data_IF_682120135459
#
_entry.id   IF_682120135459
#
_cell.length_a   1.000
_cell.length_b   1.000
_cell.length_c   1.000
_cell.angle_alpha   90.00
_cell.angle_beta   90.00
_cell.angle_gamma   90.00
#
_symmetry.space_group_name_H-M   'P 1'
#
loop_
_entity.id
_entity.type
_entity.pdbx_description
1 polymer ?
#
# COMPACT_ATOMS: atom_id res chain seq x y z
N UNK A 1 13.41 46.99 92.61
CA UNK A 1 13.23 45.62 91.13
C UNK A 1 12.84 45.90 89.68
N UNK A 2 13.66 45.43 89.25
CA UNK A 2 13.47 45.47 88.06
C UNK A 2 12.51 44.89 86.87
N UNK A 3 12.63 45.41 85.88
CA UNK A 3 11.71 45.36 84.63
C UNK A 3 11.90 44.17 84.16
N UNK A 4 10.73 43.45 83.54
CA UNK A 4 10.26 42.58 82.96
C UNK A 4 9.22 42.81 81.52
N UNK A 5 10.12 42.88 80.18
CA UNK A 5 9.75 42.82 79.14
C UNK A 5 9.69 41.08 78.86
N UNK A 6 8.70 40.65 77.93
CA UNK A 6 8.32 39.41 77.54
C UNK A 6 9.08 39.56 76.00
N UNK A 7 9.85 38.09 76.17
CA UNK A 7 11.09 38.07 74.82
C UNK A 7 9.87 37.44 74.14
N UNK A 8 9.77 37.12 71.96
CA UNK A 8 9.75 36.41 71.73
C UNK A 8 10.41 35.16 71.69
N UNK A 9 9.66 33.43 71.77
CA UNK A 9 10.43 32.95 70.44
C UNK A 9 9.46 32.30 69.69
N UNK A 10 9.42 32.00 68.58
CA UNK A 10 9.84 30.96 67.22
C UNK A 10 10.05 30.66 66.47
N UNK A 11 10.56 31.66 65.44
CA UNK A 11 10.35 31.29 63.87
C UNK A 11 11.53 30.86 63.26
N UNK A 12 11.47 29.46 63.35
CA UNK A 12 12.87 28.55 63.09
C UNK A 12 12.05 27.35 62.46
N UNK A 13 11.05 26.96 62.20
CA UNK A 13 10.37 25.34 61.81
C UNK A 13 10.26 25.43 60.32
N UNK A 14 9.77 26.34 59.32
CA UNK A 14 9.54 26.80 58.09
C UNK A 14 10.52 26.30 56.89
N UNK A 15 11.60 26.18 56.88
CA UNK A 15 12.83 25.96 56.32
C UNK A 15 13.04 24.66 55.64
N UNK A 16 12.86 23.76 56.31
CA UNK A 16 13.31 22.54 55.72
C UNK A 16 12.13 21.70 55.01
N UNK A 17 10.75 22.05 55.17
CA UNK A 17 10.07 21.89 54.71
C UNK A 17 9.65 22.02 53.03
N UNK A 18 10.33 23.63 52.93
CA UNK A 18 10.35 24.10 51.45
C UNK A 18 10.93 23.87 50.65
N UNK A 19 12.65 22.77 51.36
CA UNK A 19 13.42 22.24 50.44
C UNK A 19 13.23 20.81 50.26
N UNK A 20 11.85 20.30 50.69
CA UNK A 20 11.65 18.61 49.96
C UNK A 20 9.91 19.22 48.64
N UNK A 21 10.16 20.10 48.48
CA UNK A 21 8.53 20.55 47.87
C UNK A 21 9.58 21.04 46.53
N UNK A 22 10.79 21.16 46.26
CA UNK A 22 11.69 20.86 44.90
C UNK A 22 11.50 19.39 44.32
N UNK A 23 10.79 18.92 44.30
CA UNK A 23 10.32 17.71 42.90
C UNK A 23 10.52 18.22 41.88
N UNK A 24 12.15 17.87 41.83
CA UNK A 24 12.29 18.01 39.87
C UNK A 24 11.37 18.27 39.41
N UNK A 25 11.06 19.71 39.00
CA UNK A 25 10.11 20.07 37.56
C UNK A 25 11.66 19.80 36.29
N UNK A 26 11.37 18.51 35.84
CA UNK A 26 12.47 18.51 34.92
C UNK A 26 11.32 18.45 33.77
N UNK A 27 11.48 19.90 33.17
CA UNK A 27 11.00 20.34 32.00
C UNK A 27 10.99 19.40 31.06
N UNK A 28 10.27 19.81 29.70
CA UNK A 28 10.75 19.23 28.51
C UNK A 28 12.34 19.17 27.92
N UNK A 29 12.84 18.48 27.78
CA UNK A 29 14.40 18.94 27.06
C UNK A 29 14.51 19.32 25.77
N UNK A 30 14.76 20.17 24.91
CA UNK A 30 14.50 20.48 23.44
C UNK A 30 16.04 20.10 22.82
N UNK A 31 16.16 19.16 22.13
CA UNK A 31 17.57 18.15 21.34
C UNK A 31 17.73 19.41 20.11
N UNK A 32 18.41 20.05 19.97
CA UNK A 32 19.04 20.62 18.72
C UNK A 32 18.97 19.40 17.88
N UNK A 33 18.49 18.94 17.52
CA UNK A 33 18.03 18.17 15.66
C UNK A 33 16.70 18.61 15.47
N UNK A 34 17.07 18.17 13.55
CA UNK A 34 15.98 19.05 12.80
C UNK A 34 15.65 17.40 12.03
N UNK A 35 14.16 16.67 11.80
CA UNK A 35 14.42 15.54 11.31
C UNK A 35 14.35 16.19 9.51
N UNK A 36 14.67 15.59 8.89
CA UNK A 36 14.64 15.79 7.69
C UNK A 36 14.62 14.45 7.02
N UNK A 37 14.29 14.82 5.33
CA UNK A 37 14.31 14.18 4.22
C UNK A 37 15.21 12.80 4.07
N UNK A 38 15.31 11.59 4.02
CA UNK A 38 16.70 11.25 3.24
C UNK A 38 17.20 11.57 1.99
N UNK A 39 18.70 12.08 2.36
CA UNK A 39 19.67 12.27 1.44
C UNK A 39 19.56 11.41 0.44
N UNK A 40 20.29 10.39 0.74
CA UNK A 40 20.01 9.16 -0.10
C UNK A 40 19.16 8.97 -1.56
N UNK A 41 19.70 9.09 -2.46
CA UNK A 41 18.90 8.91 -4.13
C UNK A 41 18.20 7.84 -3.67
N UNK A 42 17.10 7.54 -2.95
CA UNK A 42 16.18 6.34 -2.69
C UNK A 42 15.02 7.19 -4.02
N UNK A 43 14.41 5.97 -4.73
CA UNK A 43 13.11 6.20 -5.40
C UNK A 43 12.05 6.14 -4.66
N UNK A 44 10.84 6.52 -4.81
CA UNK A 44 9.83 6.53 -3.67
C UNK A 44 10.30 7.71 -2.35
N UNK A 45 11.50 8.63 -2.70
CA UNK A 45 11.64 8.86 -1.36
C UNK A 45 10.35 9.93 -0.91
N UNK A 46 9.57 10.27 -1.70
CA UNK A 46 8.23 10.65 -1.27
C UNK A 46 7.52 10.10 -2.79
N UNK A 47 6.17 9.73 -2.15
CA UNK A 47 4.74 9.40 -2.75
C UNK A 47 4.05 10.02 -3.01
N UNK A 48 2.84 9.32 -2.89
CA UNK A 48 1.48 10.04 -3.28
C UNK A 48 0.74 9.59 -1.62
N UNK A 49 1.50 8.57 -0.93
CA UNK A 49 0.94 8.69 0.81
C UNK A 49 1.85 8.33 1.71
N UNK A 50 3.54 8.37 1.16
CA UNK A 50 4.78 7.81 2.18
C UNK A 50 6.00 8.98 1.61
N UNK A 51 6.74 9.58 2.99
CA UNK A 51 7.86 10.32 3.16
C UNK A 51 8.88 9.14 3.63
N UNK A 52 10.39 9.36 3.32
CA UNK A 52 11.22 8.71 3.96
C UNK A 52 12.23 9.72 4.61
N UNK A 53 12.30 9.89 5.79
CA UNK A 53 13.47 10.29 6.65
C UNK A 53 14.81 10.01 7.07
N UNK A 54 15.52 10.73 7.43
CA UNK A 54 16.73 9.99 8.19
C UNK A 54 16.37 10.33 9.46
N UNK A 55 16.92 8.38 9.80
CA UNK A 55 17.17 7.98 11.00
C UNK A 55 17.63 8.66 12.17
N UNK A 56 17.22 9.27 13.50
CA UNK A 56 17.82 10.17 14.51
C UNK A 56 18.85 9.36 15.09
N UNK A 57 19.79 9.39 14.30
CA UNK A 57 20.99 8.30 15.38
C UNK A 57 21.44 9.22 15.67
N UNK A 58 22.37 8.38 16.92
CA UNK A 58 23.19 9.28 17.96
C UNK A 58 22.25 10.48 18.92
N UNK A 59 20.68 10.51 18.42
CA UNK A 59 20.54 11.74 18.96
C UNK A 59 19.63 11.25 20.27
N UNK A 60 19.01 10.10 20.93
CA UNK A 60 18.39 9.96 22.27
C UNK A 60 19.43 9.38 22.75
N UNK A 61 20.53 9.10 22.90
CA UNK A 61 22.20 8.62 23.08
C UNK A 61 21.57 8.98 25.20
N UNK A 62 21.55 10.12 25.98
CA UNK A 62 20.90 10.20 26.65
C UNK A 62 19.02 9.66 27.30
N UNK A 63 18.93 9.20 26.68
CA UNK A 63 17.42 8.93 26.60
C UNK A 63 17.15 7.39 26.53
N UNK A 64 18.23 6.21 26.55
CA UNK A 64 18.55 5.09 26.47
C UNK A 64 16.86 4.61 26.85
N UNK A 65 16.66 4.66 27.83
CA UNK A 65 15.30 3.98 28.90
C UNK A 65 14.23 4.79 28.00
N UNK A 66 14.05 5.57 27.13
CA UNK A 66 12.95 5.91 27.08
C UNK A 66 12.11 5.24 25.47
N UNK A 67 10.90 5.68 25.06
CA UNK A 67 10.24 5.66 23.68
C UNK A 67 10.25 6.46 23.23
N UNK A 68 11.17 6.89 22.07
CA UNK A 68 11.06 7.78 20.58
C UNK A 68 9.72 7.34 19.78
N UNK A 69 9.17 8.40 20.03
CA UNK A 69 7.82 8.31 18.76
C UNK A 69 8.15 9.99 17.84
N UNK A 70 7.63 9.42 16.69
CA UNK A 70 7.69 10.33 15.40
C UNK A 70 6.15 11.19 15.43
N UNK A 71 5.76 12.07 15.61
CA UNK A 71 4.60 12.92 15.41
C UNK A 71 4.92 13.41 14.05
N UNK A 72 3.85 13.03 13.75
CA UNK A 72 3.19 13.55 12.29
C UNK A 72 2.14 14.76 12.06
N UNK A 73 2.23 15.59 12.08
CA UNK A 73 1.46 17.09 12.30
C UNK A 73 1.19 17.80 10.42
N UNK A 74 0.02 18.45 10.33
CA UNK A 74 -0.22 19.09 9.49
C UNK A 74 0.23 20.53 10.24
N UNK A 75 0.28 21.74 9.61
CA UNK A 75 0.94 23.06 9.88
C UNK A 75 -0.28 23.55 10.87
N UNK A 76 -1.56 23.61 10.86
CA UNK A 76 -2.58 24.20 11.82
C UNK A 76 -2.35 23.38 13.48
N UNK A 77 -1.49 22.08 13.29
CA UNK A 77 -1.37 21.76 14.78
C UNK A 77 -0.18 22.00 15.91
N UNK A 78 0.80 23.09 14.76
CA UNK A 78 2.49 23.23 15.42
C UNK A 78 2.33 24.23 16.33
N UNK A 79 1.54 25.76 15.99
CA UNK A 79 1.71 26.06 17.22
C UNK A 79 1.27 26.39 18.55
N UNK A 80 0.22 25.38 18.54
CA UNK A 80 -0.33 24.87 20.00
C UNK A 80 -0.27 23.85 20.47
N UNK A 81 0.78 22.73 20.02
CA UNK A 81 0.98 21.62 20.00
C UNK A 81 1.37 20.80 21.28
N UNK A 82 0.11 20.02 21.93
CA UNK A 82 0.62 19.77 23.36
C UNK A 82 1.61 18.17 23.28
N UNK A 83 2.46 18.62 23.47
CA UNK A 83 3.59 17.30 23.82
C UNK A 83 3.40 16.33 25.42
N UNK A 84 2.40 16.61 25.70
CA UNK A 84 2.10 15.76 27.07
C UNK A 84 0.83 14.92 26.50
N UNK A 85 0.24 15.00 25.47
CA UNK A 85 -0.12 13.69 25.10
C UNK A 85 0.30 12.57 24.68
N UNK A 86 -0.46 11.52 25.10
CA UNK A 86 0.08 10.32 24.98
C UNK A 86 0.52 9.59 23.58
N UNK A 87 0.83 8.52 23.41
CA UNK A 87 0.96 8.25 21.94
C UNK A 87 -0.64 7.19 22.09
N UNK A 88 -0.80 7.31 20.90
CA UNK A 88 -2.20 6.93 20.71
C UNK A 88 -3.29 6.89 21.45
N UNK A 89 -3.46 8.26 21.78
CA UNK A 89 -4.71 9.14 22.48
C UNK A 89 -5.54 9.39 21.42
N UNK A 90 -6.96 9.64 21.33
CA UNK A 90 -7.67 10.19 20.63
C UNK A 90 -7.24 11.46 19.81
N UNK A 91 -6.48 11.90 20.60
CA UNK A 91 -6.07 13.57 20.19
C UNK A 91 -4.65 12.85 18.66
N UNK A 92 -4.07 11.90 19.05
CA UNK A 92 -2.60 11.55 18.55
C UNK A 92 -2.82 9.93 17.53
N UNK A 93 -4.46 9.58 17.65
CA UNK A 93 -4.82 8.42 16.82
C UNK A 93 -4.55 8.41 14.94
N UNK A 94 -4.20 7.85 14.81
CA UNK A 94 -3.85 7.79 13.02
C UNK A 94 -5.09 8.05 12.30
N UNK A 95 -6.03 6.90 12.87
CA UNK A 95 -7.58 7.48 12.14
C UNK A 95 -8.26 8.19 12.45
N UNK A 96 -8.12 9.16 13.14
CA UNK A 96 -8.65 10.59 13.30
C UNK A 96 -7.82 11.58 12.48
N UNK A 97 -6.57 11.40 11.60
CA UNK A 97 -5.76 12.05 11.13
C UNK A 97 -6.59 12.42 9.85
N UNK A 98 -6.28 13.45 9.23
CA UNK A 98 -6.03 15.32 9.72
C UNK A 98 -7.35 15.95 10.15
N UNK A 99 -8.19 15.23 10.03
CA UNK A 99 -9.88 15.73 10.45
C UNK A 99 -9.98 16.21 11.47
N UNK A 100 -10.19 15.23 12.67
CA UNK A 100 -10.18 15.72 14.08
C UNK A 100 -9.40 15.32 15.30
N UNK A 101 -7.94 14.87 14.27
CA UNK A 101 -6.49 14.37 15.15
C UNK A 101 -5.77 15.37 14.28
N UNK A 102 -5.06 16.33 14.18
CA UNK A 102 -4.58 17.39 13.52
C UNK A 102 -2.51 16.85 13.69
N UNK A 103 -2.52 15.82 14.64
CA UNK A 103 -1.48 14.67 14.54
C UNK A 103 -1.38 13.64 15.00
N UNK A 104 -0.86 12.91 14.71
CA UNK A 104 -0.48 12.10 15.37
C UNK A 104 0.92 11.12 15.01
N UNK A 105 1.03 10.01 16.47
CA UNK A 105 2.29 9.82 16.79
C UNK A 105 2.25 8.31 16.05
N UNK A 106 3.22 7.82 15.53
CA UNK A 106 4.41 6.57 14.89
C UNK A 106 5.29 6.08 14.89
N UNK A 107 5.73 5.21 14.63
CA UNK A 107 7.39 4.62 14.47
C UNK A 107 7.55 4.48 15.55
N UNK A 108 6.98 4.08 17.04
CA UNK A 108 7.63 4.12 18.63
C UNK A 108 8.25 2.97 18.62
N UNK A 109 9.53 3.63 19.00
CA UNK A 109 10.60 2.24 19.42
C UNK A 109 12.05 2.74 20.14
N UNK A 110 13.22 1.98 20.63
CA UNK A 110 13.94 2.59 21.78
C UNK A 110 15.21 3.03 20.55
N UNK A 111 15.97 3.64 21.47
CA UNK A 111 17.22 4.38 20.99
C UNK A 111 18.38 3.09 20.22
N UNK A 112 18.22 1.51 20.78
CA UNK A 112 18.65 1.04 19.86
C UNK A 112 18.50 0.98 18.68
N UNK A 113 17.30 1.39 18.24
CA UNK A 113 17.05 1.33 16.61
C UNK A 113 17.46 2.23 15.92
N UNK A 114 18.40 3.27 16.78
CA UNK A 114 18.28 4.11 16.14
C UNK A 114 20.37 4.82 16.27
N UNK A 115 20.98 2.97 16.11
CA UNK A 115 22.70 3.54 16.73
C UNK A 115 22.92 4.34 15.84
N UNK A 116 24.30 4.97 16.55
CA UNK A 116 25.41 5.84 16.11
C UNK A 116 25.95 5.22 15.02
N UNK A 117 26.34 4.17 14.87
CA UNK A 117 27.64 3.35 14.00
C UNK A 117 26.81 3.38 12.66
N UNK A 118 27.19 3.96 10.91
CA UNK A 118 26.35 3.64 10.19
C UNK A 118 27.23 2.23 9.26
N UNK A 119 26.81 1.34 9.43
CA UNK A 119 27.53 0.19 8.40
C UNK A 119 27.46 0.95 7.12
N UNK A 120 28.84 0.76 6.25
CA UNK A 120 28.75 1.36 4.82
C UNK A 120 27.86 0.37 3.47
N UNK A 121 26.78 1.02 2.82
CA UNK A 121 26.30 0.57 2.29
C UNK A 121 24.41 0.14 2.64
N UNK A 122 24.39 0.42 4.37
CA UNK A 122 23.08 -0.13 4.77
C UNK A 122 22.59 0.91 4.63
N UNK A 123 21.24 0.73 3.96
CA UNK A 123 20.21 1.72 3.94
C UNK A 123 19.33 1.64 5.17
N UNK A 124 19.64 2.70 6.06
CA UNK A 124 18.98 3.41 6.79
C UNK A 124 18.28 3.97 7.03
N UNK A 125 16.75 4.36 6.94
CA UNK A 125 15.73 5.34 6.99
C UNK A 125 14.35 5.24 7.22
N UNK A 126 13.66 6.30 7.77
CA UNK A 126 12.70 6.07 8.40
C UNK A 126 11.35 6.29 7.34
N UNK A 127 10.83 5.22 6.56
CA UNK A 127 9.44 5.62 5.89
C UNK A 127 8.12 5.48 6.66
N UNK A 128 7.74 6.78 6.81
CA UNK A 128 5.96 7.25 7.15
C UNK A 128 5.26 7.04 6.19
N UNK A 129 4.06 6.51 6.32
CA UNK A 129 2.97 6.12 5.76
C UNK A 129 2.98 4.93 5.68
N UNK A 130 3.82 3.71 5.89
CA UNK A 130 4.04 1.91 4.88
C UNK A 130 3.12 1.27 5.16
N UNK A 131 2.41 1.17 6.61
CA UNK A 131 1.44 0.15 7.20
C UNK A 131 0.24 0.47 6.93
N UNK A 132 -0.19 -0.14 5.66
CA UNK A 132 -1.53 -0.06 4.68
C UNK A 132 -2.63 -0.72 5.81
N UNK A 133 -2.06 -2.08 5.88
CA UNK A 133 -2.91 -2.57 6.59
C UNK A 133 -3.98 -2.09 8.02
N UNK A 134 -3.42 -1.69 8.83
CA UNK A 134 -3.84 -0.98 10.35
C UNK A 134 -4.42 0.27 9.49
N UNK A 135 -4.67 0.80 8.62
CA UNK A 135 -5.05 2.18 8.03
C UNK A 135 -6.41 2.33 8.30
N UNK A 136 -7.27 1.29 8.56
CA UNK A 136 -8.52 1.35 9.55
C UNK A 136 -9.07 0.58 10.82
N UNK A 137 -7.91 -0.24 10.99
CA UNK A 137 -7.85 -0.25 12.07
C UNK A 137 -7.87 -0.06 13.78
N UNK A 138 -8.78 0.69 14.23
CA UNK A 138 -9.26 1.87 15.34
C UNK A 138 -8.28 1.02 16.52
N UNK A 139 -7.97 -0.37 16.68
CA UNK A 139 -7.48 -1.14 17.73
C UNK A 139 -5.93 -0.46 17.57
N UNK A 140 -5.38 -0.11 16.75
CA UNK A 140 -3.83 0.21 16.41
C UNK A 140 -4.16 1.44 16.10
N UNK A 141 -4.35 2.55 17.37
CA UNK A 141 -4.32 4.03 16.72
C UNK A 141 -3.07 4.69 16.59
N UNK A 142 -1.62 3.91 16.58
CA UNK A 142 -0.19 4.79 16.29
C UNK A 142 0.19 4.07 15.23
N UNK A 143 -0.67 3.76 14.21
CA UNK A 143 -0.68 3.16 12.96
C UNK A 143 0.05 3.85 12.08
N UNK A 144 1.80 3.39 11.50
CA UNK A 144 2.22 4.00 10.62
C UNK A 144 1.40 3.97 9.47
N UNK A 145 0.27 4.57 9.55
CA UNK A 145 -0.43 4.45 7.91
C UNK A 145 -0.51 5.29 7.13
N UNK A 146 -1.02 5.20 5.45
CA UNK A 146 -0.70 5.71 4.43
C UNK A 146 -1.16 7.38 4.90
N UNK A 147 -0.24 8.46 4.35
CA UNK A 147 -0.35 9.72 4.48
C UNK A 147 -1.94 9.80 3.21
N UNK A 148 -3.09 11.08 4.07
CA UNK A 148 -3.89 10.79 3.36
C UNK A 148 -4.09 11.79 2.28
N UNK A 149 -3.13 12.94 1.65
CA UNK A 149 -2.86 13.75 0.58
C UNK A 149 -1.84 14.45 0.57
N UNK A 150 -1.59 15.79 -0.34
CA UNK A 150 -0.07 16.19 -0.19
C UNK A 150 0.34 16.82 0.56
N UNK A 151 0.20 17.05 1.76
CA UNK A 151 0.54 17.89 2.88
C UNK A 151 0.54 19.36 2.72
N UNK A 152 0.93 20.10 3.00
CA UNK A 152 2.79 19.57 3.94
C UNK A 152 2.41 19.21 5.02
N UNK A 153 3.22 18.43 5.63
CA UNK A 153 3.56 17.34 6.74
C UNK A 153 4.59 18.26 7.18
N UNK A 154 4.69 18.23 8.95
CA UNK A 154 6.07 18.45 9.57
C UNK A 154 5.94 17.68 10.31
N UNK A 155 7.13 17.18 10.99
CA UNK A 155 7.66 15.86 11.85
C UNK A 155 8.63 16.33 12.98
N UNK A 156 8.30 16.15 13.90
CA UNK A 156 9.68 15.99 15.27
C UNK A 156 9.15 14.59 16.00
N UNK A 157 10.35 14.13 16.99
CA UNK A 157 10.43 13.06 17.52
C UNK A 157 10.22 13.75 19.16
N UNK A 158 9.31 12.49 19.42
CA UNK A 158 9.49 12.92 21.17
C UNK A 158 10.31 11.73 22.08
N UNK A 159 10.74 11.74 23.11
CA UNK A 159 11.11 10.51 23.65
C UNK A 159 9.65 10.65 25.02
N UNK A 160 9.73 9.16 25.45
CA UNK A 160 8.57 9.60 26.53
C UNK A 160 9.08 7.90 27.19
N UNK A 161 9.22 8.52 29.09
CA UNK A 161 9.66 7.35 29.91
C UNK A 161 8.08 6.68 29.87
N UNK A 162 8.38 5.50 30.75
CA UNK A 162 8.15 3.98 31.28
C UNK A 162 6.68 4.54 31.92
N UNK A 163 6.52 5.72 32.11
CA UNK A 163 4.85 6.43 33.01
C UNK A 163 4.27 7.02 31.75
N UNK A 164 4.67 7.35 30.42
CA UNK A 164 3.84 8.20 29.61
C UNK A 164 4.28 9.35 29.46
N UNK A 165 5.52 9.70 29.87
CA UNK A 165 5.73 11.43 30.20
C UNK A 165 6.68 11.77 29.49
N UNK A 166 6.35 12.99 28.27
CA UNK A 166 7.53 13.29 27.81
C UNK A 166 8.50 13.61 28.37
N UNK A 167 10.05 13.08 27.90
CA UNK A 167 11.26 13.65 28.47
C UNK A 167 11.65 14.58 28.24
N UNK A 168 11.89 14.46 26.45
CA UNK A 168 12.30 15.11 25.41
C UNK A 168 12.20 15.65 24.18
N UNK A 169 12.37 16.26 23.17
CA UNK A 169 11.90 16.96 21.89
C UNK A 169 12.78 17.57 21.32
N UNK A 170 12.63 17.35 19.72
CA UNK A 170 13.12 17.89 18.64
C UNK A 170 12.84 18.77 17.97
N UNK A 171 13.43 19.73 17.18
CA UNK A 171 12.70 20.42 16.72
C UNK A 171 12.01 19.90 15.59
N UNK A 172 11.15 20.81 14.70
CA UNK A 172 10.04 20.54 14.21
C UNK A 172 10.85 20.47 12.46
N UNK A 173 10.69 19.86 11.85
CA UNK A 173 11.14 19.84 10.23
C UNK A 173 10.80 20.79 9.48
N UNK A 174 11.38 21.16 8.54
CA UNK A 174 10.96 21.54 7.37
C UNK A 174 9.55 20.64 6.81
N UNK A 175 8.58 22.00 6.05
CA UNK A 175 7.73 21.45 5.12
C UNK A 175 7.94 20.47 3.92
N UNK A 176 7.10 19.10 4.56
CA UNK A 176 7.44 17.84 3.49
C UNK A 176 6.12 17.85 2.92
N UNK A 177 6.33 18.11 1.35
CA UNK A 177 5.09 17.97 0.75
C UNK A 177 5.06 16.53 -0.40
N UNK A 178 4.16 15.89 -0.44
CA UNK A 178 4.04 14.49 -0.99
C UNK A 178 3.98 14.75 -2.20
N UNK A 179 4.08 13.41 -3.19
CA UNK A 179 3.82 13.87 -4.68
C UNK A 179 1.94 13.57 -5.33
N UNK A 180 1.89 14.80 -5.56
CA UNK A 180 0.30 14.49 -6.15
C UNK A 180 0.42 13.27 -7.09
N UNK A 181 -0.36 12.40 -6.98
CA UNK A 181 -0.86 11.27 -7.95
C UNK A 181 -1.61 11.46 -8.82
N UNK A 182 -1.76 11.77 -10.37
CA UNK A 182 -3.28 11.87 -11.20
C UNK A 182 -3.78 10.64 -10.83
N UNK A 183 -5.07 11.14 -10.30
CA UNK A 183 -6.12 10.69 -10.72
C UNK A 183 -6.51 9.67 -10.94
N UNK A 184 -6.74 8.06 -11.36
CA UNK A 184 -7.38 7.38 -12.29
C UNK A 184 -8.41 8.28 -13.69
N UNK A 185 -9.01 8.40 -12.68
CA UNK A 185 -10.10 9.36 -13.55
C UNK A 185 -9.52 10.03 -14.46
N UNK A 186 -8.65 10.29 -14.57
CA UNK A 186 -8.06 11.60 -15.21
C UNK A 186 -7.61 11.00 -16.50
N UNK A 187 -6.67 9.98 -16.59
CA UNK A 187 -5.83 8.82 -16.74
C UNK A 187 -7.52 8.10 -18.37
N UNK A 188 -8.06 7.86 -17.31
CA UNK A 188 -9.42 7.63 -17.96
C UNK A 188 -10.29 8.76 -19.48
N UNK A 189 -9.85 9.91 -19.65
CA UNK A 189 -9.97 10.88 -20.42
C UNK A 189 -9.54 10.48 -21.64
N UNK A 190 -8.37 9.58 -21.71
CA UNK A 190 -7.80 9.94 -23.09
C UNK A 190 -7.18 8.13 -23.18
N UNK A 191 -8.31 7.81 -23.97
CA UNK A 191 -7.94 6.27 -24.48
C UNK A 191 -9.14 5.41 -24.77
N UNK A 192 -10.45 5.92 -25.23
CA UNK A 192 -10.70 4.41 -26.15
C UNK A 192 -9.85 4.46 -27.25
N UNK A 193 -8.79 3.77 -27.22
CA UNK A 193 -7.47 3.72 -27.94
C UNK A 193 -7.51 3.73 -29.56
N UNK A 194 -7.10 3.99 -29.97
CA UNK A 194 -6.75 3.39 -31.44
C UNK A 194 -6.40 2.03 -31.56
N UNK A 195 -5.81 1.70 -30.38
CA UNK A 195 -5.52 0.44 -30.43
C UNK A 195 -7.21 -0.89 -30.33
N UNK A 196 -7.86 -0.35 -29.67
CA UNK A 196 -9.18 -0.63 -29.79
C UNK A 196 -9.82 -0.55 -31.36
N UNK A 197 -9.85 0.35 -31.75
CA UNK A 197 -10.13 0.30 -33.32
C UNK A 197 -8.90 -0.60 -34.27
N UNK A 198 -7.57 -0.73 -34.24
CA UNK A 198 -7.52 -1.54 -34.40
C UNK A 198 -7.23 -3.24 -34.38
N UNK A 199 -8.10 -3.25 -33.53
CA UNK A 199 -8.13 -4.92 -33.07
C UNK A 199 -9.50 -4.87 -33.66
N UNK A 200 -10.53 -4.24 -33.45
CA UNK A 200 -11.51 -4.13 -33.97
C UNK A 200 -11.56 -4.41 -35.78
N UNK A 201 -10.82 -3.50 -36.16
CA UNK A 201 -11.02 -3.15 -37.89
C UNK A 201 -10.21 -4.60 -38.09
N UNK A 202 -9.08 -5.07 -37.53
CA UNK A 202 -8.51 -6.17 -38.08
C UNK A 202 -9.48 -7.59 -37.85
N UNK A 203 -9.89 -7.58 -37.03
CA UNK A 203 -10.86 -8.79 -36.25
C UNK A 203 -12.14 -9.06 -37.46
N UNK A 204 -12.44 -7.73 -37.84
CA UNK A 204 -13.40 -7.16 -38.93
C UNK A 204 -13.03 -7.92 -40.38
N UNK A 205 -12.39 -7.82 -40.59
CA UNK A 205 -11.00 -7.95 -41.94
C UNK A 205 -11.37 -9.42 -41.94
N UNK A 206 -10.07 -10.06 -40.67
CA UNK A 206 -9.78 -11.49 -40.70
C UNK A 206 -11.12 -12.09 -40.94
N UNK A 207 -12.47 -11.74 -40.37
CA UNK A 207 -13.59 -12.42 -40.72
C UNK A 207 -14.27 -12.60 -41.85
N UNK A 208 -13.99 -11.53 -42.60
CA UNK A 208 -14.66 -11.22 -44.00
C UNK A 208 -13.81 -12.07 -44.93
N UNK A 209 -12.84 -12.34 -44.57
CA UNK A 209 -11.52 -13.24 -45.79
C UNK A 209 -12.26 -14.45 -44.86
N UNK A 210 -12.11 -14.88 -43.90
CA UNK A 210 -12.79 -16.47 -43.68
C UNK A 210 -13.94 -16.92 -44.00
N UNK A 211 -15.17 -16.02 -44.15
CA UNK A 211 -16.69 -15.85 -44.82
C UNK A 211 -16.21 -16.05 -46.08
N UNK A 212 -15.90 -15.16 -46.86
CA UNK A 212 -15.70 -15.35 -48.33
C UNK A 212 -14.61 -16.37 -48.69
N UNK A 213 -13.61 -16.78 -48.35
CA UNK A 213 -13.47 -18.67 -48.53
C UNK A 213 -14.37 -19.24 -48.10
N UNK A 214 -15.10 -19.10 -46.95
CA UNK A 214 -15.76 -20.14 -46.78
C UNK A 214 -17.17 -20.53 -48.00
N UNK A 215 -17.70 -18.79 -48.05
CA UNK A 215 -18.20 -19.09 -49.71
C UNK A 215 -17.83 -19.80 -50.75
N UNK A 216 -16.24 -19.11 -50.89
CA UNK A 216 -16.23 -19.97 -52.37
C UNK A 216 -15.69 -21.63 -52.44
N UNK A 217 -15.31 -21.88 -51.17
CA UNK A 217 -15.41 -23.54 -50.85
C UNK A 217 -16.71 -23.92 -51.04
N UNK A 218 -18.11 -23.40 -50.30
CA UNK A 218 -19.12 -23.64 -50.71
C UNK A 218 -20.10 -23.95 -52.37
N UNK A 219 -19.43 -22.83 -52.71
CA UNK A 219 -19.80 -22.62 -54.30
C UNK A 219 -18.81 -24.08 -55.55
N UNK A 220 -17.62 -23.71 -54.69
CA UNK A 220 -16.37 -24.41 -55.30
C UNK A 220 -17.08 -25.78 -55.69
N UNK A 221 -17.31 -26.41 -53.80
CA UNK A 221 -17.55 -27.88 -53.94
C UNK A 221 -19.10 -27.82 -54.48
N UNK A 222 -20.07 -27.00 -54.55
CA UNK A 222 -21.51 -27.02 -55.01
C UNK A 222 -21.75 -26.84 -56.40
N UNK A 223 -19.97 -26.83 -57.43
CA UNK A 223 -19.62 -26.69 -58.54
C UNK A 223 -18.67 -28.26 -59.05
N UNK A 224 -18.43 -28.17 -58.03
CA UNK A 224 -17.60 -29.62 -58.24
C UNK A 224 -18.31 -31.10 -58.06
N UNK A 225 -19.87 -31.02 -57.29
CA UNK A 225 -21.01 -31.98 -56.70
C UNK A 225 -21.53 -31.53 -58.55
N UNK A 226 -21.61 -31.32 -59.64
CA UNK A 226 -21.78 -31.39 -60.93
C UNK A 226 -20.47 -31.41 -62.06
N UNK A 227 -19.55 -31.92 -61.88
CA UNK A 227 -18.74 -32.02 -62.59
C UNK A 227 -17.55 -33.10 -62.95
N UNK A 228 -18.13 -34.24 -62.62
CA UNK A 228 -17.47 -35.65 -63.36
C UNK A 228 -18.69 -36.71 -64.05
N UNK A 229 -18.74 -35.93 -65.39
CA UNK A 229 -18.89 -37.03 -66.95
C UNK A 229 -17.71 -37.12 -67.26
N UNK A 230 -16.76 -37.96 -66.63
CA UNK A 230 -15.64 -38.62 -67.83
C UNK A 230 -16.63 -39.03 -68.72
N UNK A 231 -16.07 -38.75 -69.91
CA UNK A 231 -16.17 -39.34 -71.17
C UNK A 231 -15.57 -41.08 -71.15
N UNK A 232 -16.72 -41.42 -70.80
CA UNK A 232 -16.43 -43.07 -70.73
C UNK A 232 -17.10 -43.49 -72.23
N UNK A 233 -16.40 -44.70 -73.25
CA UNK A 233 -16.66 -45.36 -73.95
C UNK A 233 -17.88 -46.08 -73.84
N UNK A 234 -18.64 -46.50 -75.32
CA UNK A 234 -19.14 -47.22 -75.92
C UNK A 234 -19.31 -48.73 -74.75
N UNK A 235 -20.37 -48.95 -75.03
CA UNK A 235 -20.41 -50.30 -74.00
C UNK A 235 -20.02 -51.75 -75.23
N UNK A 236 -18.93 -52.61 -74.78
CA UNK A 236 -18.79 -53.81 -75.53
C UNK A 236 -19.64 -54.62 -74.41
N UNK A 237 -20.02 -55.33 -75.12
CA UNK A 237 -21.23 -56.75 -74.96
C UNK A 237 -20.41 -57.62 -74.18
N UNK A 238 -21.10 -57.60 -72.67
CA UNK A 238 -20.54 -58.88 -71.73
C UNK A 238 -21.67 -59.73 -72.14
N UNK A 239 -21.46 -60.81 -72.48
CA UNK A 239 -21.98 -62.24 -72.15
C UNK A 239 -22.93 -62.56 -71.39
N UNK A 240 -24.52 -63.19 -71.72
CA UNK A 240 -25.07 -63.74 -70.39
C UNK A 240 -24.75 -65.13 -70.45
N UNK A 241 -24.22 -65.42 -69.17
CA UNK A 241 -24.00 -66.92 -68.80
C UNK A 241 -25.06 -67.72 -68.36
N UNK A 242 -26.27 -68.47 -69.27
CA UNK A 242 -26.95 -69.44 -69.02
C UNK A 242 -26.78 -70.44 -67.88
N UNK A 243 -27.42 -70.39 -67.15
CA UNK A 243 -27.63 -71.77 -66.24
C UNK A 243 -29.24 -72.18 -66.13
N UNK A 244 -28.73 -73.42 -66.55
CA UNK A 244 -29.55 -74.53 -67.04
C UNK A 244 -30.27 -75.35 -65.99
N UNK A 245 -31.41 -75.36 -65.72
CA UNK A 245 -32.42 -76.31 -64.40
C UNK A 245 -32.06 -77.56 -64.51
N UNK A 246 -31.47 -78.33 -64.14
CA UNK A 246 -31.48 -79.89 -64.15
C UNK A 246 -33.04 -80.20 -63.35
N UNK A 247 -33.79 -80.57 -63.92
CA UNK A 247 -35.01 -81.14 -63.05
C UNK A 247 -34.26 -82.54 -62.83
N UNK A 248 -35.01 -83.12 -61.26
CA UNK A 248 -34.44 -84.49 -60.99
C UNK A 248 -35.82 -85.07 -60.70
N UNK A 249 -36.34 -86.16 -61.19
CA UNK A 249 -37.25 -86.57 -61.18
C UNK A 249 -37.33 -87.61 -59.70
N UNK A 250 -38.16 -87.31 -58.80
CA UNK A 250 -38.61 -88.04 -57.62
C UNK A 250 -39.83 -89.15 -58.11
N UNK A 251 -39.21 -90.23 -58.20
CA UNK A 251 -40.35 -91.65 -58.29
C UNK A 251 -39.83 -92.93 -57.48
N UNK A 252 -40.28 -93.94 -57.01
CA UNK A 252 -41.55 -93.87 -56.25
C UNK A 252 -41.93 -94.79 -55.05
N UNK A 253 -42.72 -94.79 -54.00
CA UNK A 253 -43.33 -95.92 -53.61
C UNK A 253 -44.35 -95.70 -53.10
N UNK A 254 -45.99 -96.18 -53.54
CA UNK A 254 -46.15 -97.28 -52.98
C UNK A 254 -47.17 -97.47 -51.87
N UNK A 255 -48.29 -97.58 -51.66
CA UNK A 255 -49.16 -98.70 -51.20
C UNK A 255 -49.95 -97.31 -50.26
N UNK A 256 -51.38 -96.62 -49.99
CA UNK A 256 -52.44 -98.40 -50.27
C UNK A 256 -53.61 -97.52 -50.58
#
# INVERSE_FOLDING_TARGET
>A
HPHSRPRHPRTRTMVPLLLLLLATAHGLEKIQYKPELAVSNLEGRTTASTFVLEQPRCIFKNYSDTEIWLVVAIPSAIPDFNNSLAPGSPERAFQKFPESAHAYMTLGTTFMNYPCNRTPGEITVLRVGSETSCAKDMSRPTCNGPLPGPGPYQVKFLAFNSLTVPLAETEWSEPITLRTGSAAGTLMKSRHSAGMIALTSILSILLAILLAILVAMLVSCGSDTCGSSGTFSKPDMVSVQRYNTHHVYDQPAAQL
#
